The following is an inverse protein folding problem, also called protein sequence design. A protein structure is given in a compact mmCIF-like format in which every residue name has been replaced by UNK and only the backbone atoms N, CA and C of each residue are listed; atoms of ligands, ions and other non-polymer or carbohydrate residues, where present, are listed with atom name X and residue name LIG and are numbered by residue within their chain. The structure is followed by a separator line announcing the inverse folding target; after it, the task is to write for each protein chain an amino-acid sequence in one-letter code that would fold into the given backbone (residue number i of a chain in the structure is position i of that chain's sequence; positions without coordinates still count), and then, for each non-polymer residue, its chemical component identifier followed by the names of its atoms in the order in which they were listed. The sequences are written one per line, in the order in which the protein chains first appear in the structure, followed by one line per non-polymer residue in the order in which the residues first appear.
data_IF_390535976841
#
_entry.id   IF_390535976841
#
_cell.length_a   1.000
_cell.length_b   1.000
_cell.length_c   1.000
_cell.angle_alpha   90.00
_cell.angle_beta   90.00
_cell.angle_gamma   90.00
#
_symmetry.space_group_name_H-M   'P 1'
#
loop_
_entity.id
_entity.type
_entity.pdbx_description
1 polymer ?
#
# COMPACT_ATOMS: atom_id res chain seq x y z
N UNK A 1 5.63 -33.98 -16.62
CA UNK A 1 4.98 -33.59 -15.54
C UNK A 1 3.99 -32.57 -15.48
N UNK A 2 2.97 -32.11 -15.90
CA UNK A 2 2.04 -30.85 -16.06
C UNK A 2 1.51 -31.01 -14.95
N UNK A 3 1.66 -30.05 -13.79
CA UNK A 3 0.98 -29.42 -12.79
C UNK A 3 -0.38 -28.64 -12.69
N UNK A 4 -1.39 -29.00 -11.92
CA UNK A 4 -2.37 -27.89 -12.61
C UNK A 4 -2.49 -26.49 -12.16
N UNK A 5 -3.30 -25.72 -13.29
CA UNK A 5 -3.52 -23.99 -13.23
C UNK A 5 -4.40 -23.71 -11.72
N UNK A 6 -3.99 -23.04 -11.21
CA UNK A 6 -5.26 -22.87 -10.29
C UNK A 6 -6.35 -21.50 -11.01
N UNK A 7 -7.41 -21.95 -11.35
CA UNK A 7 -8.57 -21.54 -11.71
C UNK A 7 -9.45 -21.75 -10.77
N UNK A 8 -9.80 -20.06 -10.42
CA UNK A 8 -10.62 -19.04 -9.38
C UNK A 8 -11.72 -19.29 -9.78
N UNK A 9 -12.51 -19.97 -9.00
CA UNK A 9 -14.13 -19.77 -9.36
C UNK A 9 -15.09 -18.94 -9.73
N UNK A 10 -15.60 -18.67 -10.87
CA UNK A 10 -16.16 -17.17 -11.09
C UNK A 10 -17.27 -16.81 -10.03
N UNK A 11 -17.67 -15.40 -9.39
CA UNK A 11 -18.58 -15.11 -8.67
C UNK A 11 -20.10 -15.45 -8.73
N UNK A 12 -20.65 -15.64 -7.42
CA UNK A 12 -22.27 -16.14 -7.98
C UNK A 12 -22.52 -14.54 -8.50
N UNK A 13 -23.87 -14.12 -8.84
CA UNK A 13 -24.49 -13.19 -9.14
C UNK A 13 -25.45 -12.38 -8.15
N UNK A 14 -25.42 -10.93 -7.63
CA UNK A 14 -25.66 -10.14 -6.65
C UNK A 14 -27.06 -10.33 -7.10
N UNK A 15 -28.19 -10.78 -6.12
CA UNK A 15 -29.89 -10.75 -6.32
C UNK A 15 -30.04 -9.43 -6.21
N UNK A 16 -30.58 -9.00 -6.82
CA UNK A 16 -31.00 -7.56 -7.12
C UNK A 16 -32.47 -7.66 -6.08
N UNK A 17 -32.43 -7.38 -4.44
CA UNK A 17 -33.96 -7.19 -4.17
C UNK A 17 -34.70 -6.00 -4.42
N UNK A 18 -35.80 -6.02 -5.07
CA UNK A 18 -37.32 -4.86 -4.83
C UNK A 18 -37.19 -4.65 -3.69
N UNK A 19 -37.75 -3.27 -3.71
CA UNK A 19 -37.95 -2.44 -2.08
C UNK A 19 -39.39 -2.44 -2.31
N UNK A 20 -40.34 -3.67 -1.69
CA UNK A 20 -42.03 -3.47 -2.16
C UNK A 20 -42.20 -3.15 -0.42
N UNK A 21 -43.32 -1.31 -0.57
CA UNK A 21 -43.86 -1.20 0.08
C UNK A 21 -45.02 -2.09 0.83
N UNK A 22 -44.88 -2.77 2.08
CA UNK A 22 -46.24 -2.81 2.82
C UNK A 22 -45.69 -2.74 4.13
N UNK A 23 -46.63 -2.52 5.02
CA UNK A 23 -47.23 -2.26 6.13
C UNK A 23 -47.87 -3.64 6.91
N UNK A 24 -46.85 -4.37 7.39
CA UNK A 24 -47.34 -5.53 8.08
C UNK A 24 -47.12 -5.74 9.68
N UNK A 25 -47.62 -6.11 10.55
CA UNK A 25 -48.40 -6.67 11.91
C UNK A 25 -46.95 -7.65 12.77
N UNK A 26 -46.60 -6.93 13.77
CA UNK A 26 -46.10 -7.81 14.61
C UNK A 26 -46.66 -8.67 14.33
N UNK A 27 -45.48 -10.65 13.89
CA UNK A 27 -45.65 -11.47 14.75
C UNK A 27 -44.01 -11.70 15.04
N UNK A 28 -44.06 -11.95 16.15
CA UNK A 28 -43.22 -13.14 17.22
C UNK A 28 -42.21 -14.11 16.12
N UNK A 29 -41.04 -13.73 16.28
CA UNK A 29 -40.19 -14.79 15.96
C UNK A 29 -40.11 -16.66 16.55
N UNK A 30 -40.73 -17.46 16.23
CA UNK A 30 -40.17 -18.87 16.79
C UNK A 30 -38.95 -19.57 15.90
N UNK A 31 -37.96 -19.92 16.68
CA UNK A 31 -36.69 -20.40 16.39
C UNK A 31 -37.17 -22.29 16.66
N UNK A 32 -37.04 -22.99 15.59
CA UNK A 32 -37.02 -24.11 15.18
C UNK A 32 -35.71 -24.94 15.40
N UNK A 33 -35.31 -25.54 16.54
CA UNK A 33 -34.20 -26.33 16.79
C UNK A 33 -34.40 -27.93 15.85
N UNK A 34 -33.67 -28.25 15.27
CA UNK A 34 -33.98 -29.80 14.76
C UNK A 34 -32.17 -30.73 15.50
N UNK A 35 -33.24 -31.45 16.63
CA UNK A 35 -32.30 -32.19 17.82
C UNK A 35 -32.38 -33.56 17.05
N UNK A 36 -31.54 -34.86 16.60
CA UNK A 36 -31.45 -35.71 16.27
C UNK A 36 -31.87 -36.97 16.52
N UNK A 37 -33.26 -36.57 17.42
CA UNK A 37 -34.47 -37.73 17.09
C UNK A 37 -35.89 -37.70 17.00
N UNK A 38 -36.25 -37.38 15.81
CA UNK A 38 -37.55 -38.20 15.43
C UNK A 38 -38.58 -37.50 16.04
N UNK A 39 -38.68 -36.46 16.99
CA UNK A 39 -40.44 -36.17 17.57
C UNK A 39 -40.13 -34.36 17.93
N UNK A 40 -40.93 -34.04 17.59
CA UNK A 40 -41.24 -33.00 17.83
C UNK A 40 -41.71 -32.79 18.36
N UNK A 41 -41.69 -31.94 19.57
CA UNK A 41 -42.19 -31.27 20.88
C UNK A 41 -42.17 -29.40 20.37
N UNK A 42 -43.34 -29.30 20.09
CA UNK A 42 -43.55 -27.38 20.41
C UNK A 42 -43.79 -27.10 21.93
N UNK A 43 -42.84 -26.49 22.29
CA UNK A 43 -42.76 -25.80 23.63
C UNK A 43 -43.32 -24.24 23.12
N UNK A 44 -44.58 -23.54 23.91
CA UNK A 44 -44.55 -22.41 23.64
C UNK A 44 -44.56 -21.25 25.03
N UNK A 45 -43.34 -20.38 24.48
CA UNK A 45 -42.75 -19.38 25.26
C UNK A 45 -43.73 -18.86 26.38
N UNK A 46 -43.90 -18.14 27.22
CA UNK A 46 -44.96 -17.38 27.63
C UNK A 46 -44.86 -15.72 27.66
N UNK A 47 -45.85 -15.36 27.34
CA UNK A 47 -45.90 -13.53 27.07
C UNK A 47 -45.05 -12.84 27.92
N UNK A 48 -44.18 -12.19 27.12
CA UNK A 48 -43.14 -11.42 27.84
C UNK A 48 -44.26 -10.03 28.46
N UNK A 49 -44.19 -10.41 29.77
CA UNK A 49 -44.94 -8.82 30.78
C UNK A 49 -43.95 -7.46 30.99
N UNK A 50 -44.75 -6.39 30.27
CA UNK A 50 -44.11 -5.50 30.14
C UNK A 50 -43.82 -4.91 31.55
N UNK A 51 -43.06 -5.34 32.33
CA UNK A 51 -42.49 -4.85 33.57
C UNK A 51 -40.79 -4.78 33.41
N UNK A 52 -40.64 -3.29 33.22
CA UNK A 52 -38.89 -3.09 33.13
C UNK A 52 -37.97 -3.83 34.02
N UNK A 53 -36.90 -4.77 32.99
CA UNK A 53 -35.74 -5.52 33.87
C UNK A 53 -34.85 -4.15 34.18
N UNK A 54 -34.79 -4.08 35.33
CA UNK A 54 -33.41 -3.63 36.18
C UNK A 54 -32.27 -4.57 35.77
N UNK A 55 -30.82 -4.05 34.81
CA UNK A 55 -30.45 -5.05 34.82
C UNK A 55 -29.55 -4.56 36.13
N UNK A 56 -29.06 -5.51 37.05
CA UNK A 56 -28.46 -5.27 38.10
C UNK A 56 -27.59 -6.49 37.71
N UNK A 57 -26.25 -5.75 36.86
CA UNK A 57 -24.73 -6.00 36.58
C UNK A 57 -24.68 -6.97 38.11
N UNK A 58 -24.17 -8.47 38.20
CA UNK A 58 -23.28 -9.07 39.25
C UNK A 58 -22.06 -8.21 39.35
N UNK A 59 -21.52 -8.11 40.57
CA UNK A 59 -20.48 -7.64 41.31
C UNK A 59 -19.76 -8.64 40.41
N UNK A 60 -18.38 -7.90 39.15
CA UNK A 60 -17.96 -8.92 38.91
C UNK A 60 -16.44 -9.24 39.84
N UNK A 61 -16.55 -10.66 39.81
CA UNK A 61 -15.79 -11.13 41.26
C UNK A 61 -13.89 -10.10 40.66
N UNK A 62 -13.37 -9.54 42.01
CA UNK A 62 -12.30 -9.13 41.84
C UNK A 62 -10.96 -10.24 41.61
N UNK A 63 -10.72 -10.27 40.08
CA UNK A 63 -10.04 -11.23 39.58
C UNK A 63 -8.47 -11.03 40.73
N UNK A 64 -7.54 -11.94 41.21
CA UNK A 64 -6.94 -10.84 42.10
C UNK A 64 -5.30 -11.09 41.76
N UNK A 65 -5.42 -10.84 40.26
CA UNK A 65 -3.66 -10.72 39.40
C UNK A 65 -4.22 -9.41 38.66
N UNK A 66 -2.80 -8.93 38.71
CA UNK A 66 -2.66 -8.07 37.79
C UNK A 66 -2.11 -8.53 36.66
N UNK A 67 -3.08 -9.35 35.66
CA UNK A 67 -2.24 -9.68 34.69
C UNK A 67 -1.51 -8.37 33.62
N UNK A 68 -0.97 -8.31 33.77
CA UNK A 68 0.12 -7.28 33.12
C UNK A 68 0.58 -7.82 31.41
N UNK A 69 -0.91 -8.60 30.78
CA UNK A 69 -1.00 -8.57 29.44
C UNK A 69 -1.86 -7.69 28.78
N UNK A 70 -1.41 -6.98 27.66
CA UNK A 70 -2.33 -6.48 26.75
C UNK A 70 -2.85 -7.77 25.88
N UNK A 71 -3.69 -7.72 26.69
CA UNK A 71 -4.87 -8.71 25.79
C UNK A 71 -5.28 -8.25 24.80
N UNK A 72 -5.20 -7.06 23.76
CA UNK A 72 -5.44 -6.28 23.16
C UNK A 72 -4.17 -6.47 21.82
N UNK A 73 -3.95 -7.36 20.96
CA UNK A 73 -3.00 -6.62 20.14
C UNK A 73 -3.45 -5.42 19.33
N UNK A 74 -2.18 -5.02 18.76
CA UNK A 74 -2.16 -3.72 18.32
C UNK A 74 -2.26 -4.33 16.51
N UNK A 75 -3.21 -2.93 16.09
CA UNK A 75 -3.62 -3.84 14.79
C UNK A 75 -3.40 -2.72 13.67
N UNK A 76 -2.89 -3.54 12.35
CA UNK A 76 -2.23 -2.16 11.19
C UNK A 76 -3.34 -2.65 10.49
N UNK A 77 -3.42 -2.06 8.83
CA UNK A 77 -4.39 -2.92 7.73
C UNK A 77 -3.63 -2.41 6.84
N UNK A 78 -4.27 -3.25 5.60
CA UNK A 78 -4.54 -2.23 4.15
C UNK A 78 -5.86 -2.15 3.40
N UNK A 79 -5.82 -0.56 3.19
CA UNK A 79 -7.44 -0.48 2.61
C UNK A 79 -6.89 -0.63 1.22
N UNK A 80 -8.18 -0.57 0.20
CA UNK A 80 -7.80 -0.57 -1.35
C UNK A 80 -9.12 -1.34 -1.74
N UNK A 81 -9.05 -1.38 -3.09
CA UNK A 81 -10.19 -2.09 -3.74
C UNK A 81 -9.53 -2.20 -5.45
N UNK A 82 -9.01 -3.36 -5.75
CA UNK A 82 -8.59 -4.74 -5.01
C UNK A 82 -7.69 -4.72 -4.21
N UNK A 83 -7.37 -5.08 -3.02
CA UNK A 83 -6.38 -5.45 -2.11
C UNK A 83 -5.87 -7.00 -2.15
N UNK A 84 -6.95 -7.90 -2.47
CA UNK A 84 -6.49 -9.15 -3.57
C UNK A 84 -5.33 -9.75 -4.07
N UNK A 85 -4.10 -10.05 -3.64
CA UNK A 85 -3.09 -10.29 -3.95
C UNK A 85 -1.76 -9.41 -3.54
N UNK A 86 -2.15 -8.56 -2.46
CA UNK A 86 -0.88 -7.72 -2.32
C UNK A 86 -0.24 -8.27 -1.37
N UNK A 87 0.91 -8.35 -1.43
CA UNK A 87 1.90 -9.19 -0.70
C UNK A 87 2.77 -8.83 0.80
N UNK A 88 1.95 -7.21 0.87
CA UNK A 88 2.51 -6.77 2.27
C UNK A 88 1.73 -6.91 3.28
N UNK A 89 0.96 -8.39 3.24
CA UNK A 89 0.28 -8.85 4.24
C UNK A 89 1.45 -10.11 4.91
N UNK A 90 2.42 -10.69 4.13
CA UNK A 90 3.31 -11.68 4.50
C UNK A 90 4.41 -10.84 5.23
N UNK A 91 4.93 -10.18 4.12
CA UNK A 91 6.28 -9.12 4.80
C UNK A 91 5.90 -8.76 6.19
N UNK A 92 4.53 -7.88 6.76
CA UNK A 92 4.29 -6.74 7.39
C UNK A 92 4.53 -8.05 8.58
N UNK A 93 3.49 -9.41 8.64
CA UNK A 93 3.38 -10.14 9.45
C UNK A 93 5.02 -10.86 9.95
N UNK A 94 5.89 -10.88 8.94
CA UNK A 94 6.97 -11.64 9.10
C UNK A 94 7.95 -10.79 10.19
N UNK A 95 7.59 -9.22 10.01
CA UNK A 95 8.36 -8.45 10.29
C UNK A 95 7.99 -8.16 11.76
N UNK A 96 6.47 -8.30 12.33
CA UNK A 96 5.88 -7.95 13.52
C UNK A 96 6.35 -9.81 14.30
N UNK A 97 6.08 -10.78 14.01
CA UNK A 97 6.83 -11.83 14.88
C UNK A 97 8.58 -12.13 14.80
N UNK A 98 9.35 -11.53 14.08
CA UNK A 98 10.97 -11.06 14.02
C UNK A 98 11.09 -10.22 15.27
N UNK A 99 10.03 -9.12 14.98
CA UNK A 99 10.57 -8.01 16.38
C UNK A 99 9.90 -8.33 17.65
N UNK A 100 9.38 -9.48 17.92
CA UNK A 100 8.50 -9.54 19.12
C UNK A 100 7.64 -9.03 19.58
N UNK A 101 6.95 -8.62 18.52
CA UNK A 101 5.67 -7.79 18.24
C UNK A 101 4.35 -8.48 18.48
N UNK A 102 3.62 -8.15 19.21
CA UNK A 102 2.11 -8.43 19.32
C UNK A 102 1.04 -8.23 18.59
N UNK A 103 1.52 -7.69 17.11
CA UNK A 103 0.86 -7.12 16.24
C UNK A 103 0.00 -8.00 15.11
N UNK A 104 -0.66 -7.35 14.35
CA UNK A 104 -1.53 -7.51 13.05
C UNK A 104 -1.76 -7.09 12.01
N UNK A 105 -1.56 -7.47 10.96
CA UNK A 105 -1.84 -7.24 10.05
C UNK A 105 -2.74 -7.46 9.06
N UNK A 106 -4.06 -6.77 8.97
CA UNK A 106 -5.47 -7.05 8.47
C UNK A 106 -5.29 -6.51 6.75
N UNK A 107 -6.23 -7.19 5.60
CA UNK A 107 -6.42 -6.65 4.51
C UNK A 107 -7.96 -6.60 4.24
N UNK A 108 -8.15 -5.36 4.14
CA UNK A 108 -10.01 -4.94 4.16
C UNK A 108 -9.77 -4.35 2.62
N UNK A 109 -11.07 -5.21 1.63
CA UNK A 109 -11.65 -4.42 0.85
C UNK A 109 -12.68 -3.80 1.35
N UNK A 110 -12.41 -1.95 0.57
CA UNK A 110 -12.99 -0.82 0.70
C UNK A 110 -12.83 0.01 -0.38
N UNK A 111 -15.12 -0.23 -0.67
CA UNK A 111 -14.50 0.88 -2.15
C UNK A 111 -14.81 1.97 -1.86
N UNK A 112 -14.58 3.03 -2.57
CA UNK A 112 -14.53 4.29 -2.94
C UNK A 112 -15.63 4.91 -1.60
N UNK A 113 -17.06 4.56 -2.10
CA UNK A 113 -18.12 4.91 -1.32
C UNK A 113 -17.53 4.90 0.18
N UNK A 114 -17.02 3.58 0.63
CA UNK A 114 -17.47 3.16 1.89
C UNK A 114 -16.19 3.84 2.69
N UNK A 115 -14.86 4.49 1.99
CA UNK A 115 -13.44 5.24 2.75
C UNK A 115 -13.51 6.08 4.06
N UNK A 116 -14.84 6.64 3.84
CA UNK A 116 -14.68 7.60 5.34
C UNK A 116 -14.93 6.94 6.11
N UNK A 117 -16.11 5.95 6.16
CA UNK A 117 -16.71 4.98 7.07
C UNK A 117 -14.89 4.00 7.67
N UNK A 118 -14.50 3.55 6.97
CA UNK A 118 -13.37 2.88 6.68
C UNK A 118 -12.15 3.44 7.67
N UNK A 119 -12.10 4.92 7.27
CA UNK A 119 -10.63 5.79 8.27
C UNK A 119 -11.35 6.07 9.94
N UNK A 120 -12.65 6.33 9.46
CA UNK A 120 -13.72 6.69 11.36
C UNK A 120 -13.50 5.53 11.77
N UNK A 121 -13.28 3.89 11.21
CA UNK A 121 -13.13 2.71 11.53
C UNK A 121 -11.66 2.72 12.40
N UNK A 122 -11.03 2.79 11.51
CA UNK A 122 -9.45 2.98 12.10
C UNK A 122 -9.26 3.88 13.37
N UNK A 123 -9.98 4.99 13.28
CA UNK A 123 -9.62 5.84 14.35
C UNK A 123 -10.26 5.01 15.85
N UNK A 124 -11.54 4.67 15.69
CA UNK A 124 -12.92 4.04 16.84
C UNK A 124 -11.91 2.39 16.99
N UNK A 125 -11.59 1.88 16.31
CA UNK A 125 -10.87 0.41 17.10
C UNK A 125 -9.93 0.97 17.28
N UNK A 126 -8.84 1.77 17.26
CA UNK A 126 -7.45 2.42 18.03
C UNK A 126 -6.88 1.43 16.77
N UNK A 127 -6.77 1.50 15.84
CA UNK A 127 -5.46 0.95 14.80
C UNK A 127 -4.57 1.36 14.91
N UNK A 128 -3.10 1.28 14.50
CA UNK A 128 -2.43 1.68 14.75
C UNK A 128 -1.52 2.51 13.37
N UNK A 129 -2.19 2.01 12.42
CA UNK A 129 -2.14 2.52 11.07
C UNK A 129 -2.81 1.79 10.34
N UNK A 130 -2.52 2.26 9.00
CA UNK A 130 -3.20 1.76 7.54
C UNK A 130 -2.28 1.86 6.81
N UNK A 131 -2.07 1.17 5.80
CA UNK A 131 -1.65 1.13 4.00
C UNK A 131 -2.55 1.64 3.56
N UNK A 132 -2.54 1.79 2.26
CA UNK A 132 -3.27 2.65 1.21
C UNK A 132 -2.81 2.01 0.25
N UNK A 133 -4.16 0.89 -0.82
CA UNK A 133 -3.79 1.07 -2.10
C UNK A 133 -4.94 1.73 -3.40
N UNK A 134 -5.02 2.00 -4.01
CA UNK A 134 -5.86 2.07 -5.46
C UNK A 134 -7.06 1.81 -4.59
N UNK A 135 -8.43 2.74 -4.65
CA UNK A 135 -7.80 4.49 -4.95
C UNK A 135 -7.97 5.22 -4.21
N UNK A 136 -7.44 4.98 -3.10
CA UNK A 136 -7.55 6.15 -2.24
C UNK A 136 -6.87 6.93 -1.58
N UNK A 137 -5.16 6.89 -2.11
CA UNK A 137 -4.28 7.87 -1.81
C UNK A 137 -3.78 8.74 -2.27
N UNK A 138 -4.70 9.82 -3.07
CA UNK A 138 -5.17 10.64 -2.87
C UNK A 138 -6.36 11.20 -2.56
N UNK A 139 -7.20 10.01 -1.93
CA UNK A 139 -8.58 11.14 -1.33
C UNK A 139 -8.73 11.08 0.15
N UNK A 140 -7.86 10.45 0.84
CA UNK A 140 -7.52 10.41 2.20
C UNK A 140 -6.97 11.79 3.03
N UNK A 141 -5.93 12.96 2.17
CA UNK A 141 -6.03 14.28 2.53
C UNK A 141 -7.12 14.82 3.21
N UNK A 142 -8.07 15.18 2.37
CA UNK A 142 -8.97 15.79 3.35
C UNK A 142 -9.27 15.00 4.80
N UNK A 143 -8.92 13.82 5.52
CA UNK A 143 -9.05 13.14 6.41
C UNK A 143 -7.87 13.65 7.47
N UNK A 144 -6.90 13.91 6.96
CA UNK A 144 -5.60 13.99 7.98
C UNK A 144 -5.31 15.28 8.88
N UNK A 145 -5.09 14.86 9.60
CA UNK A 145 -4.08 16.20 10.38
C UNK A 145 -2.99 16.60 10.12
N UNK A 146 -1.78 15.75 9.43
CA UNK A 146 -0.58 15.85 9.34
C UNK A 146 -0.21 15.31 8.39
N UNK A 147 0.43 15.43 7.17
CA UNK A 147 1.02 14.88 5.71
C UNK A 147 2.89 15.42 6.29
N UNK A 148 3.48 14.56 5.90
CA UNK A 148 4.43 14.46 5.75
C UNK A 148 4.92 15.01 4.32
N UNK A 149 6.07 15.76 4.18
CA UNK A 149 6.19 16.78 3.07
C UNK A 149 5.93 16.02 1.29
N UNK A 150 6.81 14.43 1.95
CA UNK A 150 6.78 14.14 0.63
C UNK A 150 5.47 13.27 0.37
N UNK A 151 4.38 13.15 1.03
CA UNK A 151 3.11 12.73 0.77
C UNK A 151 2.02 14.06 0.10
N UNK A 152 2.93 15.13 0.85
CA UNK A 152 2.04 16.79 0.22
C UNK A 152 2.60 16.86 -1.32
N UNK A 153 3.83 16.77 -1.18
CA UNK A 153 4.21 17.33 -2.69
C UNK A 153 4.07 15.96 -3.53
N UNK A 154 4.23 14.78 -3.44
CA UNK A 154 3.35 13.85 -4.26
C UNK A 154 2.45 13.91 -4.87
N UNK A 155 1.72 14.57 -3.73
CA UNK A 155 -0.23 14.23 -3.82
C UNK A 155 -0.62 12.97 -2.99
N UNK A 156 0.29 11.76 -2.96
CA UNK A 156 0.30 10.69 -2.66
C UNK A 156 0.34 10.49 -0.93
N UNK A 157 -0.44 9.75 -0.46
CA UNK A 157 -0.63 9.10 0.56
C UNK A 157 -0.39 7.92 0.86
N UNK A 158 0.31 6.59 0.95
CA UNK A 158 0.34 5.15 0.87
C UNK A 158 0.52 4.58 2.41
N UNK A 159 1.13 5.02 3.49
CA UNK A 159 0.44 4.80 4.79
C UNK A 159 0.05 5.96 5.43
N UNK A 160 -0.57 5.79 6.69
CA UNK A 160 -1.40 6.10 7.51
C UNK A 160 -0.73 5.77 9.38
N UNK A 161 -1.09 6.60 9.48
CA UNK A 161 -0.42 6.50 11.64
C UNK A 161 -1.62 7.42 12.18
N UNK A 162 -1.71 6.58 13.14
CA UNK A 162 -2.70 6.96 14.39
C UNK A 162 -2.15 7.32 15.40
N UNK A 163 -1.86 8.87 15.61
CA UNK A 163 -1.41 9.50 16.73
C UNK A 163 -2.69 10.41 17.90
N UNK A 164 -2.42 9.83 18.95
CA UNK A 164 -3.46 10.41 20.12
C UNK A 164 -5.05 11.24 19.34
N UNK A 165 -5.59 10.18 18.43
CA UNK A 165 -6.98 9.75 17.67
C UNK A 165 -6.60 10.28 16.38
N UNK A 166 -5.67 11.20 16.05
CA UNK A 166 -5.85 11.56 14.76
C UNK A 166 -4.40 10.80 13.47
N UNK A 167 -5.34 10.80 12.53
CA UNK A 167 -4.20 10.36 11.17
C UNK A 167 -3.55 10.88 10.70
N UNK A 168 -2.22 10.83 10.42
CA UNK A 168 -0.84 11.15 10.16
C UNK A 168 -0.86 10.71 8.80
N UNK A 169 -0.60 11.10 7.71
CA UNK A 169 -0.45 10.47 6.26
C UNK A 169 1.32 10.65 5.82
N UNK A 170 1.84 9.63 5.22
CA UNK A 170 3.11 9.35 4.80
C UNK A 170 3.02 8.89 3.37
N UNK A 171 4.39 9.29 2.95
CA UNK A 171 4.55 8.47 1.54
C UNK A 171 5.68 7.27 1.82
N UNK A 172 5.98 6.56 2.01
CA UNK A 172 7.03 5.52 1.59
C UNK A 172 7.58 5.15 0.63
N UNK A 173 7.09 5.43 -0.47
CA UNK A 173 7.41 5.03 -1.83
C UNK A 173 8.88 5.58 -2.08
N UNK A 174 8.82 7.00 -1.57
CA UNK A 174 9.79 8.19 -1.35
C UNK A 174 10.53 8.02 -0.62
N UNK A 175 10.65 7.37 0.42
CA UNK A 175 11.38 7.11 1.54
C UNK A 175 12.49 5.94 1.16
N UNK A 176 11.73 4.56 0.16
CA UNK A 176 12.41 3.76 0.07
C UNK A 176 13.51 3.67 -0.93
N UNK A 177 12.85 5.10 -1.91
CA UNK A 177 13.75 5.37 -3.24
C UNK A 177 15.18 5.57 -2.12
N UNK A 178 14.73 6.92 -1.52
CA UNK A 178 15.72 7.52 -0.84
C UNK A 178 16.72 6.60 -0.34
N UNK A 179 16.42 5.96 1.10
CA UNK A 179 17.08 5.07 1.72
C UNK A 179 18.03 3.71 0.90
N UNK A 180 17.53 3.70 -0.52
CA UNK A 180 17.81 2.44 -0.93
C UNK A 180 18.88 3.02 -2.05
N UNK A 181 18.86 4.74 -2.48
CA UNK A 181 20.14 5.42 -3.26
C UNK A 181 21.02 6.32 -2.67
N UNK A 182 21.02 6.69 -1.23
CA UNK A 182 22.13 7.25 -0.38
C UNK A 182 23.33 6.31 -0.65
N UNK A 183 23.29 5.20 -0.11
CA UNK A 183 24.47 4.40 0.15
C UNK A 183 25.43 4.65 -1.36
N UNK A 184 25.12 4.99 -2.43
CA UNK A 184 25.30 4.92 -3.58
C UNK A 184 25.92 5.98 -4.53
N UNK A 185 24.98 7.33 -4.24
CA UNK A 185 25.22 8.77 -4.24
C UNK A 185 24.65 9.66 -3.89
N UNK A 186 24.93 11.09 -3.81
CA UNK A 186 24.60 11.96 -2.97
C UNK A 186 23.23 12.30 -3.66
N UNK A 187 21.77 12.34 -3.08
CA UNK A 187 20.93 12.82 -3.75
C UNK A 187 20.75 14.14 -4.28
N UNK A 188 21.51 14.99 -3.37
CA UNK A 188 21.67 16.69 -3.43
C UNK A 188 22.24 16.74 -4.93
N UNK A 189 21.82 17.34 -5.64
CA UNK A 189 22.87 17.85 -7.20
C UNK A 189 22.56 16.40 -7.85
N UNK A 190 21.51 15.50 -7.90
CA UNK A 190 20.95 14.68 -8.42
C UNK A 190 20.32 14.82 -9.93
N UNK A 191 20.38 13.82 -10.74
CA UNK A 191 19.75 14.24 -11.66
C UNK A 191 18.79 12.55 -12.28
N UNK A 192 17.65 13.03 -12.91
CA UNK A 192 16.46 11.78 -12.34
C UNK A 192 15.34 11.91 -13.89
N UNK A 193 16.00 10.52 -14.99
CA UNK A 193 14.94 10.27 -15.84
C UNK A 193 13.73 9.49 -15.26
N UNK A 194 12.50 10.06 -15.08
CA UNK A 194 11.36 8.98 -15.01
C UNK A 194 10.69 8.69 -15.91
N UNK A 195 10.71 7.37 -16.17
CA UNK A 195 9.27 6.98 -17.37
C UNK A 195 8.43 6.55 -16.49
N UNK A 196 7.15 7.31 -16.83
CA UNK A 196 5.88 7.23 -16.85
C UNK A 196 5.50 8.44 -15.75
N UNK A 197 3.99 8.97 -15.38
CA UNK A 197 3.71 10.11 -14.56
C UNK A 197 2.62 9.73 -13.68
N UNK A 198 3.03 8.42 -13.38
CA UNK A 198 2.10 7.84 -12.56
C UNK A 198 2.17 8.10 -10.99
N UNK A 199 1.24 7.67 -9.97
CA UNK A 199 2.12 7.98 -8.47
C UNK A 199 2.87 7.48 -8.17
N UNK A 200 3.79 6.39 -8.75
CA UNK A 200 4.72 5.96 -8.66
C UNK A 200 6.44 7.23 -8.64
N UNK A 201 5.77 7.73 -9.94
CA UNK A 201 6.62 8.52 -10.55
C UNK A 201 6.97 9.77 -9.40
N UNK A 202 5.52 10.57 -9.47
CA UNK A 202 4.94 11.67 -8.34
C UNK A 202 6.02 11.26 -6.76
N UNK A 203 5.82 9.99 -5.74
CA UNK A 203 6.22 9.81 -4.94
C UNK A 203 8.09 9.82 -5.09
N UNK A 204 8.39 9.18 -5.60
CA UNK A 204 9.91 9.39 -6.69
C UNK A 204 10.86 10.68 -6.61
N UNK A 205 9.90 11.24 -6.98
CA UNK A 205 10.42 12.37 -7.96
C UNK A 205 10.19 13.71 -6.92
N UNK A 206 9.00 13.85 -6.12
CA UNK A 206 8.95 14.61 -5.08
C UNK A 206 9.99 14.04 -3.98
N UNK A 207 10.88 12.91 -3.86
CA UNK A 207 11.44 12.61 -2.45
C UNK A 207 12.81 13.05 -2.89
N UNK A 208 12.87 12.91 -4.53
CA UNK A 208 14.21 13.46 -4.92
C UNK A 208 14.56 15.04 -4.83
N UNK A 209 13.33 15.98 -5.02
CA UNK A 209 13.30 17.40 -4.83
C UNK A 209 13.29 17.89 -3.44
N UNK A 210 13.21 17.16 -2.34
CA UNK A 210 13.22 17.20 -1.04
C UNK A 210 14.30 16.91 -0.93
N UNK A 211 15.30 16.22 -1.13
CA UNK A 211 16.82 15.86 -1.12
C UNK A 211 17.73 16.68 -1.96
N UNK A 212 17.17 17.75 -2.67
CA UNK A 212 17.47 18.63 -3.36
C UNK A 212 18.12 17.91 -4.98
N UNK A 213 17.99 17.52 -5.45
CA UNK A 213 17.95 17.22 -6.80
C UNK A 213 18.25 18.34 -7.65
N UNK A 214 19.23 17.97 -8.76
CA UNK A 214 19.33 19.46 -9.42
C UNK A 214 18.16 19.49 -10.81
N UNK A 215 17.87 18.29 -11.18
CA UNK A 215 17.19 18.13 -12.69
C UNK A 215 15.97 16.76 -12.57
N UNK A 216 15.02 16.99 -12.86
CA UNK A 216 14.04 16.05 -12.83
C UNK A 216 13.24 15.85 -14.17
N UNK A 217 13.69 15.06 -15.10
CA UNK A 217 13.30 14.72 -16.34
C UNK A 217 11.85 13.54 -16.42
N UNK A 218 10.63 14.07 -17.25
CA UNK A 218 9.60 12.83 -17.01
C UNK A 218 9.70 12.40 -18.60
N UNK A 219 9.56 11.23 -19.02
CA UNK A 219 9.12 10.51 -20.08
C UNK A 219 7.88 9.56 -19.79
N UNK A 220 6.54 10.67 -20.24
CA UNK A 220 5.21 10.05 -19.98
C UNK A 220 4.11 10.13 -21.71
N UNK A 221 3.37 9.40 -21.70
CA UNK A 221 2.27 9.63 -22.67
C UNK A 221 1.53 10.35 -22.35
N UNK A 222 0.94 11.00 -21.48
CA UNK A 222 -0.07 12.06 -21.15
C UNK A 222 1.06 12.95 -19.99
N UNK A 223 1.40 13.66 -20.51
CA UNK A 223 2.07 15.12 -19.73
C UNK A 223 1.27 15.51 -18.34
N UNK A 224 -0.58 15.61 -18.96
CA UNK A 224 -0.99 16.46 -17.70
C UNK A 224 -0.76 15.41 -16.65
N UNK A 225 -0.80 14.10 -16.70
CA UNK A 225 -0.41 13.33 -15.42
C UNK A 225 0.60 14.11 -14.17
N UNK A 226 1.80 14.95 -14.76
CA UNK A 226 2.74 15.44 -13.90
C UNK A 226 2.52 17.07 -13.52
N UNK A 227 1.15 17.53 -14.00
CA UNK A 227 1.03 18.93 -13.97
C UNK A 227 1.11 19.62 -12.53
N UNK A 228 0.00 18.68 -12.03
CA UNK A 228 -0.04 18.94 -10.61
C UNK A 228 1.16 18.85 -9.67
N UNK A 229 1.98 17.65 -9.98
CA UNK A 229 3.61 17.37 -9.68
C UNK A 229 4.70 18.57 -9.23
N UNK A 230 4.48 19.02 -10.72
CA UNK A 230 5.46 20.10 -11.48
C UNK A 230 5.14 21.40 -10.34
N UNK A 231 4.10 21.48 -9.75
CA UNK A 231 3.38 22.92 -9.69
C UNK A 231 4.04 23.03 -7.99
N UNK A 232 3.56 21.86 -7.50
CA UNK A 232 4.15 21.23 -5.79
C UNK A 232 5.61 21.90 -5.84
N UNK A 233 6.22 21.07 -6.95
CA UNK A 233 7.99 20.58 -7.14
C UNK A 233 8.29 22.46 -6.69
N UNK A 234 7.34 23.28 -8.08
CA UNK A 234 7.72 24.49 -8.34
C UNK A 234 7.92 25.38 -6.95
N UNK A 235 7.01 25.46 -5.98
CA UNK A 235 6.58 26.21 -5.09
C UNK A 235 7.80 25.90 -3.97
N UNK A 236 8.92 24.62 -3.89
CA UNK A 236 9.83 24.71 -3.14
C UNK A 236 11.14 25.67 -3.14
N UNK A 237 11.65 26.15 -2.28
CA UNK A 237 13.01 26.96 -1.99
C UNK A 237 13.33 26.55 -3.48
N UNK A 238 14.54 25.51 -3.59
CA UNK A 238 15.54 24.80 -4.29
C UNK A 238 14.23 23.80 -4.75
N UNK A 239 13.47 25.04 -5.96
CA UNK A 239 12.93 23.80 -6.89
C UNK A 239 14.36 23.21 -7.88
N UNK A 240 14.09 21.89 -8.49
CA UNK A 240 15.34 21.51 -9.58
C UNK A 240 14.62 21.77 -10.99
N UNK A 241 15.18 21.86 -11.78
CA UNK A 241 15.07 22.26 -13.02
C UNK A 241 14.11 21.03 -13.17
N UNK A 242 12.66 21.19 -13.43
CA UNK A 242 11.59 19.96 -14.63
C UNK A 242 11.46 20.01 -15.67
N UNK A 243 11.55 18.99 -16.21
CA UNK A 243 11.43 18.62 -17.84
C UNK A 243 10.30 17.89 -17.84
N UNK A 244 9.44 17.81 -18.91
CA UNK A 244 8.51 16.69 -19.63
C UNK A 244 8.58 16.70 -21.10
N UNK A 245 8.93 15.02 -21.24
CA UNK A 245 8.99 15.23 -23.05
C UNK A 245 7.91 13.83 -23.28
N UNK A 246 7.09 13.51 -24.14
CA UNK A 246 6.37 12.63 -24.78
C UNK A 246 7.06 11.61 -24.87
N UNK A 247 6.45 10.41 -24.52
CA UNK A 247 6.85 9.16 -25.08
C UNK A 247 6.76 9.04 -26.29
N UNK A 248 7.97 8.95 -26.64
CA UNK A 248 8.09 8.53 -28.33
C UNK A 248 7.16 6.85 -29.00
N UNK A 249 6.62 7.66 -30.20
CA UNK A 249 5.97 6.88 -30.67
C UNK A 249 6.91 5.80 -31.27
N UNK A 250 8.29 5.84 -31.84
CA UNK A 250 9.17 4.56 -31.93
C UNK A 250 10.14 5.22 -32.31
N UNK A 251 11.57 4.23 -31.64
CA UNK A 251 12.86 4.20 -31.50
C UNK A 251 13.03 4.74 -30.19
N UNK A 252 14.53 5.32 -29.64
CA UNK A 252 14.79 4.99 -28.07
C UNK A 252 15.31 6.84 -28.15
N UNK A 253 14.70 7.36 -26.64
CA UNK A 253 15.04 8.52 -26.62
C UNK A 253 16.76 8.82 -25.66
N UNK A 254 17.56 9.63 -26.45
CA UNK A 254 18.39 9.64 -26.16
C UNK A 254 18.60 10.23 -24.02
N UNK A 255 19.43 9.85 -23.23
CA UNK A 255 19.50 9.59 -22.07
C UNK A 255 20.98 10.96 -21.56
N UNK A 256 21.17 11.69 -21.07
CA UNK A 256 22.60 12.24 -20.99
C UNK A 256 23.07 11.67 -19.70
N UNK A 257 24.65 11.15 -20.93
CA UNK A 257 25.46 10.27 -19.65
C UNK A 257 25.59 10.72 -18.24
N UNK A 258 25.64 12.02 -17.85
CA UNK A 258 25.80 12.86 -16.40
C UNK A 258 24.30 12.49 -15.86
N UNK A 259 23.54 11.69 -16.14
CA UNK A 259 21.82 11.44 -15.62
C UNK A 259 22.48 10.41 -14.48
N UNK A 260 22.07 11.16 -13.02
CA UNK A 260 21.79 9.76 -12.19
C UNK A 260 21.34 8.75 -12.22
N UNK A 261 20.11 9.36 -12.10
CA UNK A 261 19.04 7.80 -12.31
C UNK A 261 18.16 8.17 -13.58
N UNK A 262 18.02 6.30 -13.62
CA UNK A 262 16.87 6.41 -14.80
C UNK A 262 15.73 5.15 -13.99
N UNK A 263 14.59 6.11 -13.74
CA UNK A 263 13.33 5.26 -13.03
C UNK A 263 12.87 4.71 -13.54
N UNK A 264 12.57 3.13 -14.09
CA UNK A 264 11.09 2.74 -14.33
C UNK A 264 10.17 2.72 -13.43
N UNK A 265 8.98 3.43 -13.76
CA UNK A 265 7.88 3.47 -12.61
C UNK A 265 6.84 3.00 -13.62
N UNK A 266 6.56 2.65 -15.10
CA UNK A 266 5.64 2.26 -15.89
C UNK A 266 5.60 0.22 -15.57
N UNK A 267 4.58 -0.24 -15.91
CA UNK A 267 4.58 -1.47 -15.92
C UNK A 267 4.71 -1.99 -17.09
N UNK A 268 5.92 -1.73 -17.79
CA UNK A 268 6.89 -2.22 -19.24
C UNK A 268 8.23 -2.90 -18.30
N UNK A 269 8.27 -4.31 -18.91
CA UNK A 269 9.20 -5.33 -18.19
C UNK A 269 8.54 -5.96 -17.60
N UNK A 270 7.16 -5.94 -16.93
CA UNK A 270 6.17 -6.98 -16.27
C UNK A 270 5.92 -7.99 -17.32
N UNK A 271 5.62 -9.17 -16.45
CA UNK A 271 5.00 -10.90 -17.55
C UNK A 271 3.77 -9.86 -17.73
N UNK A 272 3.90 -10.60 -19.35
CA UNK A 272 2.45 -9.99 -19.73
C UNK A 272 2.26 -8.68 -20.42
N UNK A 273 3.45 -7.87 -19.96
CA UNK A 273 3.82 -6.44 -20.75
C UNK A 273 4.24 -6.77 -21.52
N UNK A 274 4.84 -5.25 -22.82
CA UNK A 274 6.09 -5.34 -23.60
C UNK A 274 7.29 -5.13 -22.76
N UNK A 275 8.16 -5.44 -23.18
CA UNK A 275 9.33 -6.08 -22.12
C UNK A 275 10.78 -4.72 -22.56
N UNK A 276 10.48 -4.28 -23.50
CA UNK A 276 11.58 -2.95 -24.18
C UNK A 276 10.96 -1.70 -23.34
N UNK A 277 11.81 -0.72 -22.83
CA UNK A 277 12.01 0.48 -22.85
C UNK A 277 11.83 1.59 -24.28
N UNK A 278 11.71 2.79 -24.14
CA UNK A 278 12.01 3.38 -25.11
C UNK A 278 13.16 4.19 -24.80
N UNK A 279 14.13 3.59 -24.09
CA UNK A 279 15.94 4.07 -23.83
C UNK A 279 17.19 3.00 -24.34
N UNK A 280 18.24 3.58 -25.16
CA UNK A 280 19.01 2.54 -24.91
C UNK A 280 20.10 2.71 -23.83
N UNK A 281 20.40 0.90 -22.82
CA UNK A 281 20.53 0.83 -21.84
C UNK A 281 22.22 1.10 -22.27
N UNK A 282 22.38 0.81 -23.41
CA UNK A 282 23.89 0.97 -23.93
C UNK A 282 24.78 1.72 -23.57
N UNK A 283 23.60 3.08 -23.90
CA UNK A 283 24.51 4.68 -24.05
C UNK A 283 24.40 5.15 -22.58
N UNK A 284 23.98 4.89 -21.64
CA UNK A 284 23.78 5.26 -20.13
C UNK A 284 24.96 5.11 -19.59
N UNK A 285 25.14 6.83 -18.84
CA UNK A 285 26.77 6.77 -18.11
C UNK A 285 27.02 5.79 -17.41
N UNK A 286 28.62 5.71 -17.26
CA UNK A 286 28.76 4.51 -16.00
C UNK A 286 28.67 4.83 -14.90
N UNK A 287 28.11 5.52 -14.17
CA UNK A 287 27.57 5.88 -12.55
C UNK A 287 25.51 6.34 -12.51
N UNK A 288 24.98 5.94 -13.75
CA UNK A 288 23.95 5.53 -13.71
C UNK A 288 23.63 4.66 -13.13
N UNK A 289 22.18 5.18 -11.62
CA UNK A 289 21.41 4.15 -10.98
C UNK A 289 20.44 3.76 -11.72
N UNK A 290 20.21 2.20 -12.01
CA UNK A 290 19.33 1.81 -12.51
C UNK A 290 18.20 1.22 -11.85
N UNK A 291 16.60 1.78 -12.14
CA UNK A 291 15.87 1.73 -10.79
C UNK A 291 14.29 1.21 -11.43
N UNK A 292 13.68 0.06 -10.88
CA UNK A 292 12.59 -0.45 -11.48
C UNK A 292 11.51 -0.47 -10.92
N UNK A 293 10.22 -0.21 -10.62
CA UNK A 293 9.22 -0.86 -9.72
C UNK A 293 8.54 -2.02 -10.24
N UNK A 294 8.67 -2.50 -11.17
CA UNK A 294 8.64 -3.68 -11.51
C UNK A 294 8.98 -4.82 -10.70
N UNK A 295 8.21 -5.74 -9.72
CA UNK A 295 9.10 -7.00 -8.59
C UNK A 295 8.76 -8.15 -9.11
N UNK A 296 8.01 -8.44 -10.31
CA UNK A 296 7.33 -9.76 -11.10
C UNK A 296 7.85 -9.77 -12.27
N UNK A 297 8.69 -9.89 -13.30
CA UNK A 297 10.13 -10.67 -12.29
C UNK A 297 11.20 -9.76 -11.89
N UNK A 298 11.74 -9.71 -10.57
CA UNK A 298 12.60 -9.00 -10.37
C UNK A 298 13.64 -8.56 -10.72
N UNK A 299 13.81 -9.34 -12.18
CA UNK A 299 15.37 -9.16 -13.19
C UNK A 299 14.56 -8.86 -14.28
N UNK A 300 14.22 -7.63 -14.38
CA UNK A 300 13.35 -6.70 -15.57
C UNK A 300 14.94 -7.17 -16.78
N UNK A 301 13.92 -6.91 -17.68
CA UNK A 301 15.09 -6.90 -19.22
C UNK A 301 16.08 -5.57 -18.91
N UNK A 302 15.43 -4.83 -18.20
CA UNK A 302 15.95 -3.48 -18.20
C UNK A 302 16.95 -3.48 -16.97
N UNK A 303 16.63 -3.87 -15.88
CA UNK A 303 17.70 -4.08 -14.88
C UNK A 303 18.53 -5.10 -15.49
N UNK A 304 18.64 -6.63 -15.86
CA UNK A 304 19.52 -7.22 -16.86
C UNK A 304 20.52 -6.72 -17.44
N UNK A 305 19.84 -5.68 -19.07
CA UNK A 305 21.21 -5.22 -19.52
C UNK A 305 21.68 -3.70 -19.08
N UNK A 306 21.08 -3.41 -17.36
CA UNK A 306 21.97 -2.27 -16.74
C UNK A 306 23.00 -2.99 -15.84
N UNK A 307 22.25 -4.22 -15.18
CA UNK A 307 23.68 -5.15 -14.65
C UNK A 307 24.62 -5.48 -15.71
N UNK A 308 24.24 -5.89 -16.72
CA UNK A 308 25.04 -6.92 -17.76
C UNK A 308 26.15 -4.99 -18.25
N UNK A 309 26.33 -3.65 -17.52
CA UNK A 309 26.75 -2.91 -17.87
C UNK A 309 28.06 -2.78 -16.70
N UNK A 310 27.76 -3.21 -15.71
CA UNK A 310 28.09 -2.84 -14.19
C UNK A 310 27.51 -1.84 -13.57
N UNK A 311 26.19 -1.48 -13.86
CA UNK A 311 25.30 -0.41 -13.06
C UNK A 311 24.73 -0.90 -12.32
N UNK A 312 24.65 0.29 -11.64
CA UNK A 312 23.91 -0.47 -9.94
C UNK A 312 22.65 -0.16 -10.04
N UNK A 313 21.78 -1.12 -9.83
CA UNK A 313 20.60 -1.44 -10.01
C UNK A 313 19.45 -1.63 -8.61
N UNK A 314 18.51 -0.89 -8.39
CA UNK A 314 17.72 -0.90 -7.78
C UNK A 314 16.27 -2.01 -8.45
N UNK A 315 15.56 -3.43 -7.57
CA UNK A 315 14.98 -4.12 -8.19
C UNK A 315 13.50 -3.36 -7.80
N UNK A 316 13.19 -3.51 -7.82
CA UNK A 316 11.36 -3.81 -7.52
C UNK A 316 10.83 -4.24 -6.10
N UNK A 317 11.53 -5.86 -5.74
CA UNK A 317 11.51 -6.45 -5.04
C UNK A 317 11.99 -5.89 -3.74
N UNK A 318 13.06 -5.51 -3.73
CA UNK A 318 14.05 -4.40 -2.78
C UNK A 318 13.22 -3.13 -2.45
N UNK A 319 12.35 -2.33 -3.72
CA UNK A 319 11.77 -1.42 -3.41
C UNK A 319 10.49 -1.98 -2.55
N UNK A 320 9.81 -2.75 -2.57
CA UNK A 320 8.42 -3.55 -2.03
C UNK A 320 8.56 -3.52 -0.67
N UNK A 321 10.04 -4.27 -0.14
CA UNK A 321 10.64 -4.58 0.97
C UNK A 321 10.61 -3.16 1.79
N UNK A 322 11.32 -2.36 0.89
CA UNK A 322 11.84 -0.83 1.97
C UNK A 322 10.62 -0.61 1.99
N UNK A 323 10.00 0.34 1.30
CA UNK A 323 8.60 0.96 1.38
C UNK A 323 7.91 0.25 2.93
N UNK A 324 7.31 -0.82 2.91
CA UNK A 324 7.15 -1.56 3.95
C UNK A 324 7.73 -1.68 5.16
N UNK A 325 9.07 -1.95 4.85
CA UNK A 325 9.75 -1.55 6.27
C UNK A 325 9.94 -0.47 6.97
N UNK A 326 9.50 0.62 5.87
CA UNK A 326 9.95 2.41 6.46
C UNK A 326 8.13 2.34 7.09
N UNK A 327 7.04 1.41 6.42
CA UNK A 327 5.61 1.75 6.84
C UNK A 327 5.67 1.16 8.59
N UNK A 328 6.97 0.08 8.57
CA UNK A 328 6.99 -0.67 10.44
C UNK A 328 7.30 0.07 11.02
N UNK A 329 8.30 0.78 10.59
CA UNK A 329 9.13 1.44 10.87
C UNK A 329 8.61 2.74 11.95
N UNK A 330 7.33 3.72 11.11
CA UNK A 330 6.35 4.60 11.10
C UNK A 330 5.34 3.86 12.64
N UNK A 331 4.76 3.00 12.32
CA UNK A 331 3.77 2.32 13.41
C UNK A 331 4.48 2.24 14.79
N UNK A 332 5.35 1.21 14.67
CA UNK A 332 6.24 0.55 15.92
C UNK A 332 7.51 1.43 16.78
N UNK A 333 7.91 2.19 15.76
CA UNK A 333 9.44 2.73 16.15
C UNK A 333 10.57 1.99 15.82
N UNK A 334 10.49 0.94 15.40
CA UNK A 334 11.66 -0.52 15.40
C UNK A 334 12.05 -0.63 14.23
N UNK A 335 12.81 -0.58 14.02
CA UNK A 335 13.41 -1.44 12.58
C UNK A 335 13.20 -2.72 12.58
N UNK A 336 12.51 -3.15 11.06
CA UNK A 336 12.26 -4.63 10.66
C UNK A 336 13.96 -4.62 10.39
N UNK A 337 13.78 -6.82 10.28
CA UNK A 337 14.64 -7.74 9.55
C UNK A 337 13.89 -7.54 8.66
N UNK A 338 14.91 -6.77 7.31
CA UNK A 338 14.55 -6.62 5.91
C UNK A 338 14.42 -8.04 5.19
N UNK A 339 15.61 -8.91 5.40
CA UNK A 339 15.95 -10.59 5.13
C UNK A 339 14.67 -11.30 4.84
N UNK A 340 14.12 -11.12 6.41
CA UNK A 340 12.86 -11.65 6.56
C UNK A 340 11.46 -11.13 5.91
N UNK A 341 11.36 -9.91 5.86
CA UNK A 341 11.11 -10.21 4.97
C UNK A 341 10.49 -10.09 3.42
N UNK A 342 12.06 -9.66 3.07
CA UNK A 342 12.32 -10.35 1.43
C UNK A 342 12.05 -11.67 1.52
N UNK A 343 12.36 -12.73 1.76
CA UNK A 343 12.11 -14.30 2.15
C UNK A 343 10.63 -14.96 2.08
N UNK A 344 10.18 -13.77 2.82
CA UNK A 344 8.61 -13.90 2.77
C UNK A 344 7.30 -13.40 1.43
N UNK A 345 7.84 -12.28 0.60
CA UNK A 345 7.44 -12.14 -0.19
C UNK A 345 7.72 -12.69 -1.31
N UNK A 346 9.32 -13.68 -1.49
CA UNK A 346 9.53 -14.20 -2.68
C UNK A 346 9.04 -15.55 -2.40
N UNK A 347 9.09 -16.17 -0.94
CA UNK A 347 8.05 -17.37 -1.10
C UNK A 347 6.60 -17.06 -1.08
N UNK A 348 5.86 -15.99 -1.28
CA UNK A 348 4.36 -15.68 -1.25
C UNK A 348 4.14 -15.94 -3.34
N UNK A 349 5.80 -14.60 -3.63
CA UNK A 349 5.66 -14.83 -5.21
C UNK A 349 6.12 -15.65 -5.83
N UNK A 350 6.34 -17.16 -5.31
CA UNK A 350 7.21 -18.04 -5.79
C UNK A 350 8.16 -17.65 -6.26
N UNK A 351 9.26 -17.27 -6.09
CA UNK A 351 10.50 -16.61 -6.98
C UNK A 351 11.58 -17.70 -6.19
#
# INVERSE_FOLDING_TARGET
MTKPHCQFPPRPPRAAGEIASGTAATAAPAVVFFGGSGENKLFALPPLASGGVEWTAPLAPQLPYAVASRVQQDVCCLLGDPVAGNPNHYMLEQAFARADLDWRFLTFEVPARDFEGALRGVRIFGFRGAMLAPPHRGRVHAYLEHTSDAARISGQVNCLRLVDGKLHGHNTEGIALRRLAEPHVPLKGSSAVILGGGRLAHSMAAELAIAGAAKLSFLCQDPSQVDTLLTTIGNLANAPECRVDAWPESGTVDIDEQTTFVINTTPLGRIGQPQTLPIDVAALGAKTIAVDVVYNPPRTPFLKAAAARNLTTIDGLTLLVERSAAAFEIWTGVGPDRDAMRDAVEEFLQL
#
